data_IF_395606100068
#
_entry.id   IF_395606100068
#
_cell.length_a   1.000
_cell.length_b   1.000
_cell.length_c   1.000
_cell.angle_alpha   90.00
_cell.angle_beta   90.00
_cell.angle_gamma   90.00
#
_symmetry.space_group_name_H-M   'P 1'
#
loop_
_entity.id
_entity.type
_entity.pdbx_description
1 polymer ?
#
# COMPACT_ATOMS: atom_id res chain seq x y z
N UNK A 1 12.11 -36.58 -3.40
CA UNK A 1 11.64 -35.00 -3.31
C UNK A 1 10.36 -35.27 -2.59
N UNK A 2 9.91 -34.33 -1.29
CA UNK A 2 8.45 -34.90 -0.56
C UNK A 2 7.61 -34.34 -1.20
N UNK A 3 6.25 -34.79 -1.14
CA UNK A 3 4.77 -34.19 -1.52
C UNK A 3 4.99 -32.77 -0.77
N UNK A 4 5.91 -32.59 0.86
CA UNK A 4 5.66 -31.00 1.27
C UNK A 4 6.67 -30.09 0.92
N UNK A 5 7.27 -30.44 -0.03
CA UNK A 5 8.36 -29.42 -0.78
C UNK A 5 7.24 -28.74 -1.56
N UNK A 6 6.78 -30.01 -2.20
CA UNK A 6 5.87 -29.25 -3.63
C UNK A 6 4.31 -28.61 -3.13
N UNK A 7 4.27 -29.56 -1.88
CA UNK A 7 3.19 -28.16 -1.29
C UNK A 7 3.40 -26.71 -1.54
N UNK A 8 4.28 -26.70 -0.37
CA UNK A 8 5.18 -25.27 -0.01
C UNK A 8 5.76 -24.69 -1.67
N UNK A 9 5.97 -25.49 -2.58
CA UNK A 9 6.04 -24.28 -3.74
C UNK A 9 4.94 -23.89 -4.44
N UNK A 10 3.74 -24.72 -4.50
CA UNK A 10 2.45 -24.41 -4.94
C UNK A 10 1.55 -23.51 -4.21
N UNK A 11 2.04 -23.65 -2.82
CA UNK A 11 1.54 -22.38 -1.91
C UNK A 11 2.27 -20.75 -2.02
N UNK A 12 3.55 -21.08 -2.61
CA UNK A 12 4.26 -19.70 -2.69
C UNK A 12 4.17 -19.20 -4.35
N UNK A 13 3.44 -19.86 -5.11
CA UNK A 13 3.31 -20.02 -6.60
C UNK A 13 1.93 -18.60 -6.28
N UNK A 14 0.74 -19.58 -5.62
CA UNK A 14 -0.80 -18.94 -5.59
C UNK A 14 -0.31 -17.53 -4.74
N UNK A 15 0.45 -17.80 -3.94
CA UNK A 15 0.66 -16.26 -2.85
C UNK A 15 1.53 -15.49 -4.00
N UNK A 16 2.01 -15.35 -5.39
CA UNK A 16 2.96 -14.59 -5.84
C UNK A 16 1.81 -14.08 -7.10
N UNK A 17 0.51 -14.49 -7.59
CA UNK A 17 -0.02 -13.75 -8.64
C UNK A 17 -1.16 -13.32 -7.48
N UNK A 18 -1.26 -13.27 -6.88
CA UNK A 18 -2.17 -12.20 -5.87
C UNK A 18 -1.71 -11.16 -5.28
N UNK A 19 -2.15 -9.46 -5.75
CA UNK A 19 -1.85 -8.00 -5.51
C UNK A 19 -1.90 -8.52 -4.03
N UNK A 20 -0.81 -8.19 -3.24
CA UNK A 20 -0.57 -7.48 -2.07
C UNK A 20 -0.99 -6.49 -1.50
N UNK A 21 -2.22 -6.02 -0.99
CA UNK A 21 -2.13 -4.80 -0.60
C UNK A 21 -0.80 -3.96 -0.05
N UNK A 22 -0.81 -2.68 -0.17
CA UNK A 22 0.47 -1.89 0.48
C UNK A 22 0.05 -2.37 1.85
N UNK A 23 1.36 -1.66 2.59
CA UNK A 23 1.25 -1.53 4.16
C UNK A 23 0.12 -0.24 4.23
N UNK A 24 -0.19 0.73 3.70
CA UNK A 24 -0.70 2.08 3.90
C UNK A 24 -2.31 1.43 3.96
N UNK A 25 -2.62 0.38 3.81
CA UNK A 25 -3.69 -0.03 3.31
C UNK A 25 -3.96 -1.09 4.14
N UNK A 26 -2.78 -1.93 4.68
CA UNK A 26 -3.03 -3.01 5.89
C UNK A 26 -3.57 -2.12 6.92
N UNK A 27 -2.82 -0.87 7.37
CA UNK A 27 -2.43 0.02 8.86
C UNK A 27 -3.93 0.98 8.92
N UNK A 28 -4.31 0.99 7.73
CA UNK A 28 -5.57 2.32 7.19
C UNK A 28 -7.11 1.90 7.03
N UNK A 29 -6.87 0.56 6.21
CA UNK A 29 -8.20 0.00 5.60
C UNK A 29 -8.00 0.47 4.30
N UNK A 30 -7.65 1.65 4.07
CA UNK A 30 -7.64 2.08 2.85
C UNK A 30 -6.75 3.41 2.21
N UNK A 31 -5.86 3.75 1.49
CA UNK A 31 -5.13 4.84 1.61
C UNK A 31 -5.39 5.99 1.36
N UNK A 32 -7.31 6.12 0.93
CA UNK A 32 -8.35 7.21 1.36
C UNK A 32 -7.99 7.38 3.10
N UNK A 33 -8.62 6.53 3.79
CA UNK A 33 -8.53 6.49 5.14
C UNK A 33 -6.99 7.17 5.98
N UNK A 34 -6.16 6.98 4.97
CA UNK A 34 -4.42 7.35 5.79
C UNK A 34 -4.46 9.21 4.92
N UNK A 35 -5.18 9.60 4.12
CA UNK A 35 -5.77 10.94 3.91
C UNK A 35 -5.98 11.50 4.64
N UNK A 36 -7.34 10.41 5.09
CA UNK A 36 -8.14 11.64 5.97
C UNK A 36 -7.71 11.44 7.91
N UNK A 37 -7.04 10.94 7.82
CA UNK A 37 -6.53 10.25 9.43
C UNK A 37 -5.45 11.05 9.67
N UNK A 38 -4.23 11.09 8.78
CA UNK A 38 -2.94 11.63 8.94
C UNK A 38 -2.35 12.38 7.95
N UNK A 39 -2.81 12.62 6.63
CA UNK A 39 -2.01 13.43 5.98
C UNK A 39 -2.87 15.21 6.41
N UNK A 40 -4.38 15.38 6.19
CA UNK A 40 -5.08 16.32 6.38
C UNK A 40 -5.56 16.07 7.58
N UNK A 41 -4.91 16.27 8.67
CA UNK A 41 -4.75 16.76 10.08
C UNK A 41 -3.24 17.55 10.27
N UNK A 42 -2.37 16.91 9.55
CA UNK A 42 -0.90 17.77 9.77
C UNK A 42 -0.99 18.50 8.72
N UNK A 43 -1.75 18.68 7.19
CA UNK A 43 -1.58 19.67 6.55
C UNK A 43 -2.24 20.53 7.39
N UNK A 44 -3.35 20.86 7.76
CA UNK A 44 -4.14 21.60 8.42
C UNK A 44 -3.47 22.44 9.77
N UNK A 45 -2.24 21.42 10.66
CA UNK A 45 -1.65 21.47 11.18
C UNK A 45 -0.57 23.30 11.16
N UNK A 46 -0.42 23.00 9.43
CA UNK A 46 0.47 23.87 8.77
C UNK A 46 2.31 23.02 9.44
N UNK A 47 2.14 22.09 10.22
CA UNK A 47 3.36 20.91 10.18
C UNK A 47 3.80 20.99 8.60
N UNK A 48 2.94 20.35 7.87
CA UNK A 48 3.30 20.00 6.52
C UNK A 48 2.87 21.47 5.24
N UNK A 49 3.57 21.79 3.85
CA UNK A 49 2.74 22.23 3.16
C UNK A 49 1.81 21.73 2.36
N UNK A 50 0.55 22.35 2.09
CA UNK A 50 -0.54 21.36 1.08
C UNK A 50 -0.06 21.48 0.01
N UNK A 51 0.68 22.01 -0.75
CA UNK A 51 0.92 22.02 -2.30
C UNK A 51 1.84 20.58 -2.51
N UNK A 52 2.73 20.79 -1.37
CA UNK A 52 4.11 19.31 -1.51
C UNK A 52 3.52 18.58 -1.04
N UNK A 53 2.62 18.23 -0.41
CA UNK A 53 1.50 17.00 0.36
C UNK A 53 0.90 16.68 -1.06
N UNK A 54 0.41 17.35 -2.05
CA UNK A 54 -0.24 16.60 -2.96
C UNK A 54 0.69 16.02 -3.64
N UNK A 55 1.74 16.82 -4.24
CA UNK A 55 3.20 15.70 -4.82
C UNK A 55 3.12 14.57 -4.60
N UNK A 56 3.71 14.66 -2.85
CA UNK A 56 3.62 13.34 -2.05
C UNK A 56 2.24 12.20 -2.31
N UNK A 57 1.43 12.48 -2.54
CA UNK A 57 -0.02 11.29 -2.04
C UNK A 57 0.14 11.04 -3.46
N UNK A 58 -0.01 11.72 -4.58
CA UNK A 58 -0.09 11.16 -5.99
C UNK A 58 1.14 10.37 -6.07
N UNK A 59 2.67 10.95 -5.76
CA UNK A 59 3.31 9.92 -6.32
C UNK A 59 3.49 8.42 -5.39
N UNK A 60 2.82 8.49 -4.35
CA UNK A 60 2.86 7.07 -3.50
C UNK A 60 1.14 6.70 -3.95
N UNK A 61 -0.11 7.26 -4.55
CA UNK A 61 -0.56 6.10 -5.06
C UNK A 61 -0.85 6.01 -6.45
N UNK A 62 0.27 6.63 -7.13
CA UNK A 62 0.94 5.75 -8.51
C UNK A 62 1.85 4.86 -8.48
N UNK A 63 2.94 4.64 -6.91
CA UNK A 63 3.52 3.63 -6.32
C UNK A 63 2.20 2.69 -6.10
N UNK A 64 1.46 2.95 -5.22
CA UNK A 64 0.42 1.72 -5.45
C UNK A 64 -0.08 1.20 -5.95
N UNK A 65 -0.57 1.92 -7.33
CA UNK A 65 -1.24 1.22 -8.51
C UNK A 65 -0.29 0.64 -9.22
N UNK A 66 1.10 0.88 -9.31
CA UNK A 66 2.16 0.06 -9.98
C UNK A 66 3.05 -1.31 -8.98
N UNK A 67 2.65 -1.36 -7.76
CA UNK A 67 3.38 -2.57 -7.48
C UNK A 67 2.52 -3.36 -7.06
N UNK A 68 1.15 -2.78 -6.12
CA UNK A 68 0.27 -3.58 -5.60
C UNK A 68 -1.03 -3.64 -6.58
N UNK A 69 -1.26 -3.21 -7.50
CA UNK A 69 -2.74 -3.60 -8.14
C UNK A 69 -2.45 -4.45 -9.42
N UNK A 70 -1.49 -5.45 -9.00
CA UNK A 70 -1.04 -6.44 -10.40
C UNK A 70 -1.18 -7.67 -9.63
#
# INVERSE_FOLDING_TARGET
MSLRALQRRTAKLEKAGKPRPSLIVVWYGSFDAWIEQTVLPVVESGALDGEDMIVVVAALREWESSVFAR
#
